data_IF_728355904524
#
_entry.id   IF_728355904524
#
_cell.length_a   1.000
_cell.length_b   1.000
_cell.length_c   1.000
_cell.angle_alpha   90.00
_cell.angle_beta   90.00
_cell.angle_gamma   90.00
#
_symmetry.space_group_name_H-M   'P 1'
#
loop_
_entity.id
_entity.type
_entity.pdbx_description
1 polymer ?
#
# COMPACT_ATOMS: atom_id res chain seq x y z
N UNK A 1 9.59 -4.50 -6.83
CA UNK A 1 7.80 -4.84 -6.09
C UNK A 1 6.65 -4.39 -6.29
N UNK A 2 5.73 -5.15 -6.33
CA UNK A 2 4.29 -4.77 -6.20
C UNK A 2 4.12 -4.89 -5.45
N UNK A 3 3.00 -4.12 -4.76
CA UNK A 3 2.15 -3.96 -3.40
C UNK A 3 1.22 -5.17 -3.41
N UNK A 4 0.98 -6.31 -4.39
CA UNK A 4 0.27 -7.63 -3.88
C UNK A 4 1.39 -8.38 -3.78
N UNK A 5 2.70 -8.33 -4.47
CA UNK A 5 3.51 -9.58 -4.00
C UNK A 5 3.70 -9.76 -2.16
N UNK A 6 4.18 -8.07 -2.09
CA UNK A 6 4.62 -7.80 -0.31
C UNK A 6 3.43 -8.33 0.39
N UNK A 7 2.65 -7.98 0.15
CA UNK A 7 1.09 -7.93 0.92
C UNK A 7 1.13 -9.79 1.42
N UNK A 8 1.50 -10.55 0.51
CA UNK A 8 1.73 -12.24 0.83
C UNK A 8 2.34 -12.65 2.62
N UNK A 9 3.31 -11.42 2.27
CA UNK A 9 3.99 -11.80 3.62
C UNK A 9 3.41 -11.69 4.84
N UNK A 10 2.21 -10.78 4.85
CA UNK A 10 1.86 -9.92 5.69
C UNK A 10 0.78 -10.41 5.98
N UNK A 11 0.36 -10.61 8.05
CA UNK A 11 -0.83 -11.15 8.50
C UNK A 11 -1.78 -10.27 8.08
N UNK A 12 -3.12 -10.66 8.26
CA UNK A 12 -4.27 -10.10 7.40
C UNK A 12 -4.73 -9.22 8.37
N UNK A 13 -3.81 -9.31 9.65
CA UNK A 13 -4.47 -7.80 10.73
C UNK A 13 -3.67 -7.02 11.19
N UNK A 14 -2.56 -7.30 9.97
CA UNK A 14 -1.75 -5.77 9.74
C UNK A 14 -2.38 -4.55 9.11
N UNK A 15 -1.72 -3.77 9.73
CA UNK A 15 -3.08 -1.83 9.70
C UNK A 15 -1.74 -1.77 8.32
N UNK A 16 -2.48 -1.28 7.48
CA UNK A 16 -1.63 -0.63 6.21
C UNK A 16 -2.37 1.10 6.07
N UNK A 17 -1.49 1.77 5.84
CA UNK A 17 -1.36 2.92 5.33
C UNK A 17 -0.51 3.17 4.37
N UNK A 18 -0.55 3.84 3.12
CA UNK A 18 -0.10 4.41 1.98
C UNK A 18 0.09 5.39 1.37
N UNK A 19 1.31 6.06 0.95
CA UNK A 19 1.65 7.41 0.29
C UNK A 19 1.78 7.15 -1.11
N UNK A 20 1.12 7.35 -2.33
CA UNK A 20 0.98 7.17 -3.64
C UNK A 20 1.53 8.43 -4.58
N UNK A 21 3.00 8.09 -5.10
CA UNK A 21 3.20 8.92 -6.07
C UNK A 21 2.69 8.78 -7.80
N UNK A 22 2.92 10.06 -8.45
CA UNK A 22 2.64 9.31 -9.46
C UNK A 22 3.80 8.92 -10.47
N UNK A 23 3.83 8.43 -11.09
CA UNK A 23 4.82 7.64 -11.91
C UNK A 23 6.20 9.14 -12.22
N UNK A 24 5.98 10.16 -12.14
CA UNK A 24 7.44 11.12 -11.84
C UNK A 24 8.12 11.82 -10.27
N UNK A 25 7.12 10.73 -9.52
CA UNK A 25 7.85 10.93 -8.24
C UNK A 25 7.08 12.74 -7.50
N UNK A 26 6.17 12.86 -8.17
CA UNK A 26 5.25 13.50 -7.32
C UNK A 26 4.28 13.20 -6.18
N UNK A 27 4.04 13.82 -5.06
CA UNK A 27 3.41 13.26 -4.53
C UNK A 27 1.63 13.55 -5.09
N UNK A 28 0.90 12.44 -4.58
CA UNK A 28 -0.81 12.59 -5.13
C UNK A 28 -1.63 12.16 -4.56
N UNK A 29 -1.18 11.28 -3.65
CA UNK A 29 -2.09 10.98 -2.49
C UNK A 29 -1.81 10.42 -1.61
N UNK A 30 -2.45 10.83 0.12
CA UNK A 30 -2.08 9.97 1.35
C UNK A 30 -3.26 9.62 1.77
N UNK A 31 -3.63 7.88 2.67
CA UNK A 31 -4.63 7.24 3.14
C UNK A 31 -3.68 7.63 4.57
N UNK A 32 -4.40 8.47 5.36
CA UNK A 32 -3.89 8.72 6.62
C UNK A 32 -4.37 8.00 7.69
N UNK A 33 -5.44 7.35 7.20
CA UNK A 33 -6.10 6.21 8.23
C UNK A 33 -5.44 4.95 8.00
N UNK A 34 -5.09 4.15 8.73
CA UNK A 34 -4.84 3.29 8.57
C UNK A 34 -6.20 1.70 8.94
N UNK A 35 -5.75 0.70 7.82
CA UNK A 35 -6.96 0.03 7.50
C UNK A 35 -6.35 -1.34 7.32
N UNK A 36 -7.03 -2.74 8.05
CA UNK A 36 -6.67 -3.59 7.90
C UNK A 36 -6.36 -4.64 6.70
N UNK A 37 -5.49 -4.88 6.53
CA UNK A 37 -4.98 -5.77 5.16
C UNK A 37 -6.27 -6.72 4.36
N UNK A 38 -7.01 -7.43 5.74
CA UNK A 38 -8.19 -8.31 4.72
C UNK A 38 -9.10 -7.28 4.19
N UNK A 39 -9.52 -5.66 4.95
CA UNK A 39 -10.60 -4.87 4.77
C UNK A 39 -9.62 -4.24 3.51
N UNK A 40 -8.47 -3.95 3.88
CA UNK A 40 -8.07 -3.50 2.05
C UNK A 40 -8.04 -4.26 0.76
N UNK A 41 -7.99 -5.69 0.97
CA UNK A 41 -8.66 -6.57 0.09
C UNK A 41 -9.92 -6.41 -0.33
N UNK A 42 -10.71 -6.47 -0.08
CA UNK A 42 -12.48 -6.10 -0.39
C UNK A 42 -12.49 -5.02 -0.56
N UNK A 43 -11.48 -3.77 -0.59
CA UNK A 43 -12.39 -2.14 -1.00
C UNK A 43 -11.61 -2.12 -2.88
N UNK A 44 -13.04 -1.40 -3.28
CA UNK A 44 -12.96 -1.33 -4.41
C UNK A 44 -11.99 -0.91 -5.31
N UNK A 45 -11.31 -0.64 -4.90
CA UNK A 45 -9.79 0.42 -5.40
C UNK A 45 -8.67 -0.67 -5.39
N UNK A 46 -8.74 -1.81 -4.62
CA UNK A 46 -7.69 -2.42 -4.63
C UNK A 46 -7.15 -3.07 -5.43
N UNK A 47 -8.01 -3.77 -7.01
CA UNK A 47 -7.81 -4.03 -8.54
C UNK A 47 -6.83 -3.28 -8.75
N UNK A 48 -6.88 -1.96 -8.44
CA UNK A 48 -5.43 -1.18 -8.87
C UNK A 48 -4.59 -1.19 -7.97
N UNK A 49 -4.92 -0.80 -6.87
CA UNK A 49 -3.69 -0.38 -5.64
C UNK A 49 -2.75 -1.51 -5.98
N UNK A 50 -3.25 -2.77 -6.09
CA UNK A 50 -2.33 -3.74 -6.09
C UNK A 50 -1.12 -3.76 -6.77
N UNK A 51 -1.51 -3.33 -7.99
CA UNK A 51 -0.55 -3.32 -9.33
C UNK A 51 1.34 -2.08 -8.96
N UNK A 52 0.65 -1.50 -7.62
CA UNK A 52 1.61 0.33 -7.66
C UNK A 52 3.15 -0.57 -7.30
N UNK A 53 4.26 -0.09 -7.99
CA UNK A 53 5.65 -0.55 -7.41
C UNK A 53 5.51 0.21 -5.98
N UNK A 54 6.33 -1.04 -5.09
CA UNK A 54 7.16 -0.72 -3.70
C UNK A 54 8.26 0.40 -3.66
N UNK A 55 8.12 1.62 -3.11
CA UNK A 55 9.89 2.09 -3.52
C UNK A 55 10.11 2.16 -1.69
N UNK A 56 9.64 1.97 -0.73
CA UNK A 56 9.67 1.89 0.50
C UNK A 56 8.64 1.43 1.40
N UNK A 57 8.93 0.45 2.41
CA UNK A 57 8.27 -0.15 4.01
C UNK A 57 8.59 0.57 4.41
N UNK A 58 7.97 1.07 5.80
CA UNK A 58 8.29 1.21 7.19
C UNK A 58 7.14 0.47 7.96
N UNK A 59 7.71 -0.38 8.63
CA UNK A 59 7.26 -1.14 9.55
C UNK A 59 7.18 -0.63 10.59
N UNK A 60 6.35 -0.73 11.47
CA UNK A 60 6.44 -0.37 13.42
C UNK A 60 5.21 -1.40 13.78
N UNK A 61 5.46 -2.46 14.24
CA UNK A 61 5.19 -2.99 14.66
C UNK A 61 3.74 -4.03 13.90
N UNK A 62 2.58 -3.96 13.97
CA UNK A 62 1.49 -4.26 13.15
C UNK A 62 0.94 -3.07 12.22
N UNK A 63 1.69 -1.81 12.24
CA UNK A 63 1.09 -0.65 11.25
C UNK A 63 2.48 -0.93 10.04
N UNK A 64 1.88 -0.83 8.91
CA UNK A 64 2.66 -0.61 7.67
C UNK A 64 2.63 0.39 7.22
N UNK A 65 3.79 1.20 6.73
CA UNK A 65 3.67 2.34 5.88
C UNK A 65 3.79 1.76 3.95
N UNK A 66 3.64 2.45 3.34
CA UNK A 66 3.98 1.57 1.97
C UNK A 66 4.17 3.42 1.24
N UNK A 67 5.39 3.78 0.95
CA UNK A 67 5.51 4.67 -0.43
C UNK A 67 5.12 4.18 -1.38
N UNK A 68 4.11 4.10 -2.21
CA UNK A 68 3.96 3.81 -3.64
C UNK A 68 4.47 4.50 -4.67
N UNK A 69 4.72 3.79 -6.17
CA UNK A 69 4.74 4.89 -6.98
C UNK A 69 3.90 4.15 -8.12
N UNK A 70 2.94 5.02 -8.65
CA UNK A 70 1.64 4.33 -9.44
C UNK A 70 2.43 3.96 -11.11
N UNK A 71 2.03 2.93 -11.73
CA UNK A 71 2.56 2.39 -12.54
C UNK A 71 1.60 2.76 -14.24
N UNK A 72 0.78 3.59 -14.28
CA UNK A 72 -0.06 3.50 -15.28
C UNK A 72 0.64 4.93 -15.64
#
# INVERSE_FOLDING_TARGET
MKLEDYVKTLDNNSRITWVLFDRYMRYSYLYSMSIKLCDLKNMCFWKDLRKNEILKVIKNGNNVLFKLRSTS
#
